data_IF_611751286816
#
_entry.id   IF_611751286816
#
_cell.length_a   1.000
_cell.length_b   1.000
_cell.length_c   1.000
_cell.angle_alpha   90.00
_cell.angle_beta   90.00
_cell.angle_gamma   90.00
#
_symmetry.space_group_name_H-M   'P 1'
#
loop_
_entity.id
_entity.type
_entity.pdbx_description
1 polymer ?
#
# COMPACT_ATOMS: atom_id res chain seq x y z
N UNK A 1 1.13 14.00 2.60
CA UNK A 1 0.90 12.72 3.79
C UNK A 1 1.93 12.53 4.20
N UNK A 2 2.71 12.14 5.85
CA UNK A 2 3.51 11.80 6.29
C UNK A 2 3.27 10.44 6.56
N UNK A 3 4.62 9.84 6.47
CA UNK A 3 4.71 8.27 6.60
C UNK A 3 4.54 7.62 8.31
N UNK A 4 4.37 8.63 9.15
CA UNK A 4 3.49 8.05 10.64
C UNK A 4 1.90 7.64 9.99
N UNK A 5 1.22 8.30 8.91
CA UNK A 5 0.01 8.48 9.11
C UNK A 5 -0.26 7.02 7.89
N UNK A 6 1.06 6.92 7.14
CA UNK A 6 1.18 6.09 5.98
C UNK A 6 1.03 4.73 7.20
N UNK A 7 1.91 4.56 8.07
CA UNK A 7 2.41 3.82 8.62
C UNK A 7 0.83 3.28 9.40
N UNK A 8 0.19 4.14 9.82
CA UNK A 8 -0.93 3.69 10.99
C UNK A 8 -2.43 3.21 10.18
N UNK A 9 -2.30 3.59 9.11
CA UNK A 9 -3.18 2.92 8.16
C UNK A 9 -3.16 1.67 7.76
N UNK A 10 -1.76 1.62 7.16
CA UNK A 10 -1.38 -0.08 7.55
C UNK A 10 -1.57 -1.08 8.66
N UNK A 11 -1.37 -0.41 9.90
CA UNK A 11 -1.28 -0.80 10.61
C UNK A 11 -2.79 -1.32 11.32
N UNK A 12 -4.09 -0.42 11.29
CA UNK A 12 -5.38 -0.30 11.10
C UNK A 12 -6.14 -1.28 10.23
N UNK A 13 -5.59 -1.04 9.14
CA UNK A 13 -6.59 -2.26 7.91
C UNK A 13 -5.87 -3.59 7.77
N UNK A 14 -4.68 -3.82 8.23
CA UNK A 14 -3.97 -5.41 7.95
C UNK A 14 -3.90 -5.54 9.27
N UNK A 15 -4.05 -4.94 10.62
CA UNK A 15 -3.44 -5.45 11.74
C UNK A 15 -2.31 -6.03 12.18
N UNK A 16 -1.20 -5.25 11.08
CA UNK A 16 0.38 -6.35 11.64
C UNK A 16 0.62 -4.87 12.26
N UNK A 17 1.69 -4.90 13.13
CA UNK A 17 2.05 -4.35 13.74
C UNK A 17 3.39 -2.95 13.46
N UNK A 18 3.47 -1.91 13.94
CA UNK A 18 4.17 -0.97 13.14
C UNK A 18 5.94 -1.49 13.39
N UNK A 19 6.13 -2.25 14.27
CA UNK A 19 7.29 -2.75 14.48
C UNK A 19 8.21 -3.76 13.38
N UNK A 20 6.62 -4.28 12.91
CA UNK A 20 6.92 -5.68 11.96
C UNK A 20 6.66 -4.85 10.27
N UNK A 21 6.54 -3.38 10.24
CA UNK A 21 6.62 -2.68 8.82
C UNK A 21 7.87 -1.98 9.07
N UNK A 22 8.45 -2.39 7.87
CA UNK A 22 10.05 -1.49 6.84
C UNK A 22 9.23 -0.75 5.88
N UNK A 23 9.87 0.70 5.91
CA UNK A 23 9.91 1.37 4.76
C UNK A 23 10.58 1.03 3.36
N UNK A 24 9.88 0.95 2.51
CA UNK A 24 10.53 0.68 1.09
C UNK A 24 11.37 2.21 0.71
N UNK A 25 12.67 1.78 0.63
CA UNK A 25 13.46 2.97 -0.41
C UNK A 25 13.13 3.78 -1.83
N UNK A 26 11.73 2.57 -2.18
CA UNK A 26 11.20 3.33 -3.38
C UNK A 26 10.33 4.06 -2.93
N UNK A 27 9.74 4.18 -1.77
CA UNK A 27 9.09 5.28 -1.62
C UNK A 27 8.67 6.73 -1.86
N UNK A 28 7.98 7.40 -2.50
CA UNK A 28 8.16 8.50 -3.04
C UNK A 28 7.02 9.99 -2.24
N UNK A 29 6.90 10.77 -2.64
CA UNK A 29 6.34 12.10 -1.72
C UNK A 29 5.08 11.78 -2.77
N UNK A 30 3.88 11.25 -1.58
CA UNK A 30 2.82 11.03 -1.96
C UNK A 30 2.43 9.04 -2.09
N UNK A 31 3.12 8.74 -1.93
CA UNK A 31 3.34 7.02 -1.64
C UNK A 31 4.27 6.48 -0.90
N UNK A 32 3.65 6.23 -0.07
CA UNK A 32 4.46 4.90 1.12
C UNK A 32 4.38 3.81 0.84
N UNK A 33 5.30 3.00 0.89
CA UNK A 33 5.59 1.93 0.72
C UNK A 33 6.06 0.69 1.76
N UNK A 34 5.60 0.08 2.32
CA UNK A 34 6.28 -0.50 3.55
C UNK A 34 5.44 -2.65 2.86
N UNK A 35 6.83 -2.97 3.37
CA UNK A 35 7.13 -4.59 3.17
C UNK A 35 7.09 -4.78 4.90
N UNK A 36 6.34 -5.85 4.59
CA UNK A 36 5.75 -6.73 6.34
C UNK A 36 7.12 -7.52 6.58
N UNK A 37 7.92 -7.47 7.68
CA UNK A 37 8.66 -9.13 7.75
C UNK A 37 7.56 -10.49 7.91
N UNK A 38 6.86 -10.24 8.75
CA UNK A 38 6.20 -11.40 8.98
C UNK A 38 5.60 -12.46 7.26
N UNK A 39 5.13 -11.58 6.70
CA UNK A 39 4.16 -12.17 5.21
C UNK A 39 5.60 -11.94 4.26
N UNK A 40 6.27 -11.02 4.26
CA UNK A 40 6.97 -10.58 3.02
C UNK A 40 5.89 -9.99 1.77
N UNK A 41 4.98 -9.27 2.20
CA UNK A 41 3.87 -8.57 1.60
C UNK A 41 4.00 -7.04 1.20
N UNK A 42 4.13 -6.79 0.08
CA UNK A 42 4.37 -4.88 0.01
C UNK A 42 3.12 -4.23 -0.15
N UNK A 43 2.70 -3.38 0.65
CA UNK A 43 1.47 -2.28 1.20
C UNK A 43 2.13 -1.06 0.51
N UNK A 44 0.92 -0.30 -0.28
CA UNK A 44 1.58 0.89 -0.96
C UNK A 44 0.50 1.13 -0.32
N UNK A 45 0.53 2.78 -0.02
CA UNK A 45 -0.35 3.43 0.76
C UNK A 45 -0.16 4.94 0.02
N UNK A 46 -1.57 5.62 -0.50
CA UNK A 46 -2.15 6.76 -1.31
C UNK A 46 -2.89 7.67 -0.60
N UNK A 47 -3.48 8.63 -0.92
CA UNK A 47 -4.47 9.11 -0.64
C UNK A 47 -5.54 8.32 -1.72
N UNK A 48 -6.96 7.80 -0.48
CA UNK A 48 -8.01 7.49 -1.28
C UNK A 48 -8.47 8.31 -2.46
N UNK A 49 -8.45 9.73 -2.57
CA UNK A 49 -8.55 11.00 -3.95
C UNK A 49 -7.91 10.77 -4.99
N UNK A 50 -6.96 9.94 -4.77
CA UNK A 50 -5.45 9.78 -5.96
C UNK A 50 -5.80 8.21 -6.47
N UNK A 51 -5.98 7.62 -5.73
CA UNK A 51 -6.19 6.06 -6.07
C UNK A 51 -7.68 6.28 -6.82
N UNK A 52 -8.74 6.64 -6.53
CA UNK A 52 -10.20 6.81 -7.35
C UNK A 52 -9.81 7.67 -8.51
N UNK A 53 -9.16 8.05 -8.80
CA UNK A 53 -8.54 9.08 -10.47
C UNK A 53 -7.45 8.06 -11.41
N UNK A 54 -7.41 7.31 -10.72
CA UNK A 54 -6.59 6.16 -11.22
C UNK A 54 -7.55 5.65 -12.31
N UNK A 55 -7.02 5.23 -13.87
CA UNK A 55 -7.54 4.70 -14.81
C UNK A 55 -7.62 2.93 -14.23
N UNK A 56 -8.70 2.26 -14.74
CA UNK A 56 -9.16 0.81 -14.92
C UNK A 56 -7.73 0.13 -15.24
N UNK A 57 -6.99 0.55 -16.07
CA UNK A 57 -5.85 0.34 -16.46
C UNK A 57 -4.81 0.14 -15.78
N UNK A 58 -4.16 1.37 -14.56
CA UNK A 58 -3.86 1.71 -13.25
C UNK A 58 -4.16 0.59 -12.17
N UNK A 59 -5.20 0.43 -12.20
CA UNK A 59 -5.62 -0.23 -11.23
C UNK A 59 -5.66 -1.78 -11.26
N UNK A 60 -5.73 -2.03 -12.90
CA UNK A 60 -5.88 -3.59 -12.58
C UNK A 60 -5.09 -4.42 -12.03
N UNK A 61 -3.84 -3.93 -11.74
CA UNK A 61 -2.82 -4.98 -11.09
C UNK A 61 -3.06 -4.91 -9.22
N UNK A 62 -3.90 -3.38 -9.00
CA UNK A 62 -4.27 -3.16 -7.78
C UNK A 62 -5.07 -4.24 -6.98
N UNK A 63 -5.11 -4.34 -5.54
CA UNK A 63 -5.69 -5.09 -4.57
C UNK A 63 -6.10 -4.68 -3.55
N UNK A 64 -6.90 -3.67 -3.55
CA UNK A 64 -7.38 -3.05 -2.26
C UNK A 64 -7.42 -3.93 -1.26
N UNK A 65 -6.44 -3.46 0.06
CA UNK A 65 -7.26 -3.99 1.93
C UNK A 65 -7.82 -3.32 2.42
N UNK A 66 -7.72 -1.91 2.06
CA UNK A 66 -8.46 -1.16 2.98
C UNK A 66 -8.08 0.00 2.61
N UNK A 67 -9.34 0.94 3.32
CA UNK A 67 -9.19 2.64 3.38
C UNK A 67 -9.36 2.50 5.29
N UNK A 68 -8.27 3.83 5.63
CA UNK A 68 -8.54 4.27 6.63
C UNK A 68 -7.98 5.86 6.58
N UNK A 69 -9.29 7.15 7.10
CA UNK A 69 -8.68 8.21 7.84
C UNK A 69 -8.39 9.31 5.97
N UNK A 70 -8.89 8.26 5.16
CA UNK A 70 -8.82 8.82 4.03
C UNK A 70 -7.89 8.55 2.91
N UNK A 71 -6.68 7.47 3.47
CA UNK A 71 -5.77 6.51 2.88
C UNK A 71 -5.88 5.32 2.69
N UNK A 72 -5.87 5.13 1.09
CA UNK A 72 -6.16 3.78 0.45
C UNK A 72 -4.83 3.17 0.61
N UNK A 73 -5.06 1.48 1.19
CA UNK A 73 -3.67 0.55 1.60
C UNK A 73 -4.24 -0.55 0.55
N UNK A 74 -3.43 -0.45 -0.21
CA UNK A 74 -3.36 -1.69 -1.41
C UNK A 74 -1.82 -2.35 -1.72
N UNK A 75 -2.18 -4.01 -2.40
CA UNK A 75 -1.06 -4.39 -2.60
C UNK A 75 -1.15 -4.67 -4.20
N UNK A 76 0.51 -4.51 -4.48
CA UNK A 76 0.18 -4.56 -6.13
C UNK A 76 0.76 -6.05 -6.52
N UNK A 77 -0.32 -6.51 -7.60
CA UNK A 77 0.00 -7.75 -7.93
C UNK A 77 1.20 -7.88 -8.96
N UNK A 78 2.42 -8.89 -8.85
CA UNK A 78 2.96 -8.89 -9.86
C UNK A 78 2.91 -9.29 -11.34
N UNK A 79 3.17 -7.94 -12.08
CA UNK A 79 2.63 -8.88 -13.76
C UNK A 79 3.31 -9.91 -14.41
N UNK A 80 4.87 -10.34 -13.65
CA UNK A 80 5.05 -12.10 -14.00
C UNK A 80 4.32 -12.58 -13.27
N UNK A 81 3.27 -12.69 -12.40
CA UNK A 81 2.79 -13.72 -12.05
C UNK A 81 1.76 -14.12 -13.02
N UNK A 82 1.47 -13.61 -14.21
CA UNK A 82 0.91 -13.86 -15.62
C UNK A 82 1.45 -14.74 -16.40
N UNK A 83 3.10 -14.73 -16.05
CA UNK A 83 4.05 -15.49 -17.05
C UNK A 83 3.62 -17.23 -16.77
N UNK A 84 3.70 -17.82 -15.15
CA UNK A 84 3.29 -19.09 -15.18
C UNK A 84 2.39 -19.83 -16.00
#
# INVERSE_FOLDING_TARGET
MSEELAQNAVMVVTGIPANLLIVDAQSYEGCYVFVSNLSQKTYHVETTHKVNRYSPEETQDMKIIGEHDGLCVYEMTPWWNELV
#
